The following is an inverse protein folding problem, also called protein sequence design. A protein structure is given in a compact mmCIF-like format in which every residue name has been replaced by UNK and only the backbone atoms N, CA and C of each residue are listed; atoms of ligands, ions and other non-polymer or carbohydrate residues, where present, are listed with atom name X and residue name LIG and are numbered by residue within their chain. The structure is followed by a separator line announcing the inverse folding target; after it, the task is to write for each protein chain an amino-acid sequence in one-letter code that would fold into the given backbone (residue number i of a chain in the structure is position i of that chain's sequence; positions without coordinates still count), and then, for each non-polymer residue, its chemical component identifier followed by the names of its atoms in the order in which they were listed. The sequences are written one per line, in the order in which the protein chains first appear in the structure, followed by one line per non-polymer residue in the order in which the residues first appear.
data_IF_614211113158
#
_entry.id   IF_614211113158
#
_cell.length_a   1.000
_cell.length_b   1.000
_cell.length_c   1.000
_cell.angle_alpha   90.00
_cell.angle_beta   90.00
_cell.angle_gamma   90.00
#
_symmetry.space_group_name_H-M   'P 1'
#
loop_
_entity.id
_entity.type
_entity.pdbx_description
1 polymer ?
#
# COMPACT_ATOMS: atom_id res chain seq x y z
N UNK A 1 7.89 -17.97 16.95
CA UNK A 1 7.45 -17.50 15.76
C UNK A 1 8.77 -17.78 14.99
N UNK A 2 8.64 -18.33 14.14
CA UNK A 2 9.96 -19.45 12.57
C UNK A 2 10.50 -17.49 12.03
N UNK A 3 9.98 -16.92 11.92
CA UNK A 3 10.47 -14.96 11.71
C UNK A 3 10.22 -14.35 11.81
N UNK A 4 11.05 -13.73 13.68
CA UNK A 4 10.45 -12.66 14.26
C UNK A 4 10.75 -11.15 13.98
N UNK A 5 10.96 -11.72 12.89
CA UNK A 5 11.41 -9.37 12.08
C UNK A 5 10.64 -9.95 10.68
N UNK A 6 9.74 -9.00 10.20
CA UNK A 6 9.39 -9.02 8.56
C UNK A 6 10.25 -8.91 7.64
N UNK A 7 11.88 -8.41 8.20
CA UNK A 7 12.71 -8.14 7.48
C UNK A 7 13.38 -9.24 6.54
N UNK A 8 13.07 -10.48 7.82
CA UNK A 8 14.02 -11.67 7.62
C UNK A 8 13.14 -12.46 6.63
N UNK A 9 11.68 -12.13 6.30
CA UNK A 9 10.91 -12.47 5.23
C UNK A 9 11.21 -11.81 3.60
N UNK A 10 12.38 -10.86 3.16
CA UNK A 10 12.76 -11.05 1.93
C UNK A 10 13.38 -11.74 1.02
N UNK A 11 14.51 -12.22 1.90
CA UNK A 11 15.41 -13.71 1.42
C UNK A 11 14.48 -14.70 1.03
N UNK A 12 13.39 -15.38 2.56
CA UNK A 12 12.63 -16.30 1.74
C UNK A 12 11.45 -16.00 0.45
N UNK A 13 11.26 -14.77 0.47
CA UNK A 13 10.23 -14.56 -0.73
C UNK A 13 10.97 -14.50 -2.48
N UNK A 14 12.57 -13.31 -2.32
CA UNK A 14 13.07 -13.84 -3.28
C UNK A 14 13.56 -15.38 -4.18
N UNK A 15 13.81 -16.42 -2.58
CA UNK A 15 14.39 -17.75 -3.05
C UNK A 15 12.62 -17.94 -3.91
N UNK A 16 11.57 -17.69 -2.92
CA UNK A 16 10.55 -18.66 -4.10
C UNK A 16 9.88 -17.83 -5.25
N UNK A 17 10.09 -16.70 -5.48
CA UNK A 17 9.55 -15.65 -6.89
C UNK A 17 10.22 -15.89 -7.55
N UNK A 18 10.18 -16.14 -9.12
CA UNK A 18 10.93 -15.94 -10.19
C UNK A 18 11.11 -14.43 -10.37
N UNK A 19 12.48 -14.11 -10.53
CA UNK A 19 13.29 -12.88 -10.47
C UNK A 19 12.70 -12.13 -11.01
N UNK A 20 11.83 -11.79 -12.14
CA UNK A 20 11.02 -10.65 -12.50
C UNK A 20 10.16 -10.61 -11.64
N UNK A 21 9.21 -11.79 -11.26
CA UNK A 21 8.19 -11.41 -9.80
C UNK A 21 9.04 -10.95 -8.55
N UNK A 22 10.25 -10.76 -8.20
CA UNK A 22 10.64 -10.41 -7.18
C UNK A 22 10.85 -8.99 -7.75
N UNK A 23 11.50 -8.72 -8.64
CA UNK A 23 11.79 -7.33 -8.89
C UNK A 23 10.51 -6.20 -9.03
N UNK A 24 9.23 -7.14 -9.74
CA UNK A 24 8.34 -6.46 -9.85
C UNK A 24 7.54 -5.69 -8.11
N UNK A 25 7.57 -6.73 -7.49
CA UNK A 25 7.84 -6.23 -6.00
C UNK A 25 8.93 -5.15 -5.33
N UNK A 26 9.58 -5.63 -5.73
CA UNK A 26 11.14 -5.18 -4.48
C UNK A 26 11.51 -4.05 -5.01
N UNK A 27 11.91 -3.17 -6.49
CA UNK A 27 11.87 -2.37 -7.21
C UNK A 27 11.24 -0.78 -7.02
N UNK A 28 12.17 -0.01 -6.62
CA UNK A 28 11.63 1.51 -6.95
C UNK A 28 11.66 1.95 -8.87
N UNK A 29 11.81 3.47 -9.01
CA UNK A 29 12.68 3.69 -10.08
C UNK A 29 13.68 3.80 -10.48
N UNK A 30 13.95 4.88 -11.44
CA UNK A 30 15.86 5.11 -11.63
C UNK A 30 16.68 4.39 -11.03
N UNK A 31 17.60 4.87 -10.09
CA UNK A 31 18.21 3.99 -9.29
C UNK A 31 18.04 3.14 -7.89
N UNK A 32 16.87 3.35 -7.93
CA UNK A 32 15.93 2.98 -6.50
C UNK A 32 16.63 3.49 -5.30
N UNK A 33 17.10 5.23 -5.76
CA UNK A 33 17.79 5.66 -4.41
C UNK A 33 16.22 6.57 -3.66
N UNK A 34 15.15 6.97 -3.96
CA UNK A 34 14.25 6.65 -3.12
C UNK A 34 13.73 5.77 -2.31
N UNK A 35 13.84 4.59 -2.75
CA UNK A 35 13.75 3.26 -2.17
C UNK A 35 14.38 3.02 -1.20
N UNK A 36 15.98 3.20 -1.60
CA UNK A 36 16.72 3.26 -0.32
C UNK A 36 16.89 4.53 0.66
N UNK A 37 16.77 5.51 0.22
CA UNK A 37 16.57 6.83 0.76
C UNK A 37 15.08 6.80 2.09
N UNK A 38 13.72 6.18 1.86
CA UNK A 38 12.85 5.74 2.58
C UNK A 38 13.25 4.74 3.80
N UNK A 39 14.09 4.12 3.24
CA UNK A 39 14.45 3.01 4.49
C UNK A 39 15.32 3.71 5.34
N UNK A 40 16.31 4.33 4.77
CA UNK A 40 17.73 5.45 6.06
C UNK A 40 16.58 6.34 6.53
N UNK A 41 15.68 7.11 6.20
CA UNK A 41 15.22 7.57 6.87
C UNK A 41 14.63 7.36 8.55
N UNK A 42 14.28 6.28 8.50
CA UNK A 42 13.69 5.57 9.72
C UNK A 42 14.53 4.84 10.31
N UNK A 43 15.75 4.35 9.89
CA UNK A 43 17.26 4.19 10.50
C UNK A 43 17.37 5.24 10.72
N UNK A 44 17.63 6.10 10.56
CA UNK A 44 18.47 7.59 11.18
C UNK A 44 17.52 8.02 12.18
N UNK A 45 16.59 7.72 12.76
CA UNK A 45 15.71 8.34 13.65
C UNK A 45 15.93 7.43 14.99
N UNK A 46 15.89 8.34 16.30
CA UNK A 46 15.92 7.50 17.93
C UNK A 46 14.94 8.10 18.59
N UNK A 47 14.47 6.99 19.61
CA UNK A 47 13.09 7.70 20.44
C UNK A 47 13.92 7.69 21.90
N UNK A 48 13.48 8.50 22.53
CA UNK A 48 14.05 8.92 24.05
C UNK A 48 12.72 8.23 25.10
N UNK A 49 13.34 7.18 25.28
CA UNK A 49 12.80 5.93 26.34
C UNK A 49 12.20 7.00 27.62
N UNK A 50 11.37 6.65 28.41
CA UNK A 50 11.00 7.25 29.84
C UNK A 50 11.14 5.90 30.89
N UNK A 51 11.77 5.67 31.47
CA UNK A 51 11.47 4.36 32.61
C UNK A 51 10.83 4.98 33.59
N UNK A 52 10.35 3.59 34.51
CA UNK A 52 10.10 4.00 36.12
C UNK A 52 8.19 4.18 35.95
N UNK A 53 7.78 3.54 35.28
CA UNK A 53 5.97 3.45 34.61
C UNK A 53 5.65 2.36 34.96
N UNK A 54 6.43 1.11 35.54
CA UNK A 54 5.57 0.12 36.03
C UNK A 54 5.32 -0.63 34.75
N UNK A 55 4.74 -1.57 34.97
CA UNK A 55 3.83 -2.55 33.62
C UNK A 55 3.27 -1.85 32.98
N UNK A 56 3.81 -1.45 31.64
CA UNK A 56 3.29 -0.77 30.31
C UNK A 56 2.02 -2.06 29.71
N UNK A 57 1.16 -1.43 29.76
CA UNK A 57 -0.15 -2.47 28.56
C UNK A 57 -0.56 -1.79 28.05
N UNK A 58 -0.04 -1.48 26.51
CA UNK A 58 -0.32 -1.16 25.63
C UNK A 58 -1.69 -0.64 24.49
N UNK A 59 -2.66 -0.22 24.83
CA UNK A 59 -3.54 0.03 23.83
C UNK A 59 -2.95 0.19 22.47
N UNK A 60 -3.05 -0.72 21.29
CA UNK A 60 -2.90 -0.55 20.11
C UNK A 60 -4.01 0.45 19.16
N UNK A 61 -5.23 0.42 19.92
CA UNK A 61 -6.35 1.36 19.02
C UNK A 61 -6.69 2.67 18.68
N UNK A 62 -6.58 2.67 17.14
CA UNK A 62 -6.86 3.94 16.55
C UNK A 62 -7.69 3.92 16.01
N UNK A 63 -8.32 5.31 15.80
CA UNK A 63 -9.45 5.86 14.98
C UNK A 63 -9.10 6.31 14.23
N UNK A 64 -10.09 6.22 13.04
CA UNK A 64 -9.30 7.06 11.97
C UNK A 64 -10.88 7.17 10.51
N UNK A 65 -11.12 8.13 10.26
CA UNK A 65 -12.35 8.20 9.21
C UNK A 65 -14.24 7.93 9.98
N UNK A 66 -13.49 8.08 11.54
CA UNK A 66 -14.73 7.53 12.04
C UNK A 66 -15.09 6.03 12.38
N UNK A 67 -13.93 5.37 12.08
CA UNK A 67 -14.12 4.11 12.38
C UNK A 67 -12.61 3.79 13.22
N UNK A 68 -12.70 2.52 14.34
CA UNK A 68 -11.89 2.24 15.31
C UNK A 68 -11.49 1.17 14.82
N UNK A 69 -10.25 0.97 14.56
CA UNK A 69 -9.34 -0.25 14.28
C UNK A 69 -8.37 -0.61 15.93
N UNK A 70 -8.06 -2.25 15.75
CA UNK A 70 -7.43 -2.90 16.94
C UNK A 70 -5.77 -2.57 16.42
N UNK A 71 -5.54 -1.99 15.67
CA UNK A 71 -4.49 -1.40 15.16
C UNK A 71 -3.89 -0.19 14.21
N UNK A 72 -3.03 0.89 14.76
CA UNK A 72 -2.57 2.31 14.11
C UNK A 72 -1.77 2.01 12.45
N UNK A 73 -2.26 0.97 12.04
CA UNK A 73 -1.62 0.62 10.58
C UNK A 73 -2.67 0.09 9.97
N UNK A 74 -2.28 -0.42 8.58
CA UNK A 74 -3.26 -1.04 7.98
C UNK A 74 -2.68 -1.18 6.41
N UNK A 75 -2.85 -2.20 5.18
CA UNK A 75 -2.07 -2.64 4.42
C UNK A 75 -2.24 -1.53 3.13
N UNK A 76 -1.12 -1.53 2.67
CA UNK A 76 -1.25 -0.32 1.23
C UNK A 76 -1.43 -1.12 -0.08
N UNK A 77 -2.32 -0.45 -0.84
CA UNK A 77 -2.92 -0.57 -1.93
C UNK A 77 -1.69 -1.44 -2.66
N UNK A 78 -1.96 -2.72 -3.43
CA UNK A 78 -0.69 -3.31 -4.20
C UNK A 78 -1.07 -3.33 -5.35
N UNK A 79 -0.73 -3.25 -6.71
CA UNK A 79 -1.15 -3.42 -8.23
C UNK A 79 -0.45 -5.08 -8.01
N UNK A 80 -1.80 -5.84 -8.70
CA UNK A 80 -1.30 -7.27 -9.31
C UNK A 80 -0.15 -7.95 -8.47
N UNK A 81 -1.09 -7.92 -7.33
CA UNK A 81 -0.76 -8.76 -6.08
C UNK A 81 -0.52 -10.14 -6.38
N UNK A 82 -1.34 -10.87 -6.89
CA UNK A 82 -1.75 -12.34 -6.97
C UNK A 82 -0.53 -12.53 -8.42
N UNK A 83 -0.29 -11.84 -8.56
CA UNK A 83 1.38 -11.87 -9.76
C UNK A 83 2.50 -12.50 -8.94
N UNK A 84 2.30 -11.55 -7.36
CA UNK A 84 3.69 -12.24 -6.64
C UNK A 84 3.47 -13.44 -6.09
N UNK A 85 2.07 -13.44 -5.15
CA UNK A 85 1.58 -14.34 -4.77
C UNK A 85 -0.24 -15.02 -5.07
N UNK A 86 -0.82 -16.00 -5.44
CA UNK A 86 -1.73 -16.58 -5.98
C UNK A 86 -2.79 -16.28 -4.91
N UNK A 87 -3.69 -15.50 -4.93
CA UNK A 87 -4.87 -15.25 -3.93
C UNK A 87 -4.07 -14.35 -2.59
N UNK A 88 -3.17 -13.27 -2.88
CA UNK A 88 -2.57 -12.64 -2.01
C UNK A 88 -3.53 -11.43 -1.50
N UNK A 89 -4.91 -11.09 -2.91
CA UNK A 89 -5.52 -10.10 -2.05
C UNK A 89 -6.70 -10.32 -0.95
N UNK A 90 -6.82 -11.79 -1.26
CA UNK A 90 -7.91 -12.64 0.00
C UNK A 90 -7.47 -12.99 1.22
N UNK A 91 -6.01 -13.12 1.13
CA UNK A 91 -5.49 -13.74 1.97
C UNK A 91 -4.90 -12.27 2.84
N UNK A 92 -4.37 -11.32 2.09
CA UNK A 92 -4.34 -9.78 3.13
C UNK A 92 -5.69 -9.58 3.88
N UNK A 93 -6.58 -9.41 2.83
CA UNK A 93 -8.11 -9.27 2.99
C UNK A 93 -8.42 -10.00 4.28
N UNK A 94 -8.02 -11.19 4.35
CA UNK A 94 -8.70 -12.06 5.46
C UNK A 94 -8.11 -11.81 6.75
N UNK A 95 -7.00 -11.62 6.38
CA UNK A 95 -5.70 -11.60 7.71
C UNK A 95 -6.29 -10.08 8.31
N UNK A 96 -6.29 -8.83 7.51
CA UNK A 96 -6.76 -7.69 7.86
C UNK A 96 -8.36 -7.69 9.21
N UNK A 97 -9.22 -8.34 8.42
CA UNK A 97 -10.11 -8.71 8.97
C UNK A 97 -10.61 -9.09 10.18
N UNK A 98 -9.62 -10.59 10.06
CA UNK A 98 -9.51 -11.07 11.55
C UNK A 98 -8.50 -10.34 12.51
N UNK A 99 -7.72 -9.60 12.23
CA UNK A 99 -6.51 -8.59 13.21
C UNK A 99 -6.79 -7.24 13.31
N UNK A 100 -8.05 -6.71 12.82
CA UNK A 100 -8.79 -5.62 13.44
C UNK A 100 -8.15 -4.32 12.67
N UNK A 101 -7.66 -4.18 11.22
CA UNK A 101 -7.10 -3.28 10.40
C UNK A 101 -7.42 -3.24 9.15
N UNK A 102 -7.23 -2.36 8.42
CA UNK A 102 -7.75 -2.26 7.11
C UNK A 102 -6.76 -2.65 6.34
N UNK A 103 -7.59 -3.41 5.01
CA UNK A 103 -6.53 -3.73 3.68
C UNK A 103 -7.22 -2.64 2.85
N UNK A 104 -6.32 -2.64 1.79
CA UNK A 104 -6.77 -1.19 0.65
C UNK A 104 -6.47 -2.42 -0.77
N UNK A 105 -7.92 -2.19 -1.46
CA UNK A 105 -7.87 -3.61 -3.07
C UNK A 105 -7.30 -2.24 -3.77
N UNK A 106 -6.62 -2.13 -4.49
CA UNK A 106 -5.78 -1.71 -5.63
C UNK A 106 -6.74 -1.91 -7.09
N UNK A 107 -7.39 -0.63 -7.59
CA UNK A 107 -7.91 -0.91 -8.99
C UNK A 107 -7.45 -1.88 -10.22
N UNK A 108 -6.24 -1.95 -10.13
CA UNK A 108 -5.28 -3.00 -10.76
C UNK A 108 -4.80 -4.25 -10.09
N UNK A 109 -5.56 -4.71 -8.84
CA UNK A 109 -5.45 -6.29 -7.72
C UNK A 109 -5.63 -7.19 -9.29
N UNK A 110 -5.05 -8.08 -8.88
CA UNK A 110 -5.49 -9.74 -9.51
C UNK A 110 -6.80 -10.23 -9.22
N UNK A 111 -7.31 -9.70 -7.92
CA UNK A 111 -8.13 -10.27 -7.69
C UNK A 111 -10.07 -9.24 -7.81
N UNK A 112 -11.07 -9.25 -7.76
CA UNK A 112 -12.26 -8.31 -7.67
C UNK A 112 -12.26 -7.44 -6.75
N UNK A 113 -13.17 -6.74 -6.26
CA UNK A 113 -13.36 -6.00 -5.51
C UNK A 113 -14.91 -6.83 -4.77
N UNK A 114 -15.49 -7.60 -5.13
CA UNK A 114 -16.30 -8.55 -4.80
C UNK A 114 -15.76 -9.57 -3.74
N UNK A 115 -14.68 -10.39 -4.56
CA UNK A 115 -14.36 -11.40 -3.59
C UNK A 115 -13.70 -11.05 -2.16
N UNK A 116 -12.90 -9.79 -2.65
CA UNK A 116 -12.16 -9.62 -1.83
C UNK A 116 -12.92 -8.26 -0.56
N UNK A 117 -14.03 -7.59 -1.11
CA UNK A 117 -14.91 -7.20 0.16
C UNK A 117 -15.50 -8.17 0.76
N UNK A 118 -15.61 -9.42 -0.05
CA UNK A 118 -16.24 -10.97 1.02
C UNK A 118 -15.15 -11.34 1.97
N UNK A 119 -13.99 -11.45 1.44
CA UNK A 119 -12.75 -11.88 2.48
C UNK A 119 -12.50 -10.36 3.79
N UNK A 120 -12.62 -9.53 3.42
CA UNK A 120 -11.90 -8.48 4.26
C UNK A 120 -13.56 -7.92 5.07
N UNK A 121 -14.39 -7.63 4.72
CA UNK A 121 -15.49 -7.03 5.43
C UNK A 121 -15.38 -5.93 5.40
N UNK A 122 -16.25 -4.95 6.46
CA UNK A 122 -16.02 -3.77 7.02
C UNK A 122 -14.60 -3.03 6.89
N UNK A 123 -13.58 -4.47 6.83
CA UNK A 123 -11.57 -3.70 7.13
C UNK A 123 -11.18 -3.25 5.34
N UNK A 124 -12.43 -3.38 4.38
CA UNK A 124 -11.75 -3.11 3.00
C UNK A 124 -11.99 -1.82 2.70
N UNK A 125 -10.73 -1.46 2.45
CA UNK A 125 -10.72 -0.02 1.68
C UNK A 125 -10.58 -0.38 0.21
N UNK A 126 -10.98 0.89 -0.71
CA UNK A 126 -10.82 0.77 -1.95
C UNK A 126 -9.75 1.29 -2.71
N UNK A 127 -8.94 1.55 -3.18
CA UNK A 127 -8.11 2.56 -3.80
C UNK A 127 -8.38 2.62 -5.99
N UNK A 128 -8.43 3.58 -5.64
CA UNK A 128 -8.97 4.14 -6.86
C UNK A 128 -7.65 4.54 -7.86
N UNK A 129 -7.43 4.35 -9.05
CA UNK A 129 -6.79 4.98 -10.39
C UNK A 129 -8.10 5.80 -10.80
N UNK A 130 -7.75 6.82 -11.16
CA UNK A 130 -9.16 7.30 -12.07
C UNK A 130 -8.86 6.81 -13.48
N UNK A 131 -9.93 6.67 -14.70
CA UNK A 131 -9.67 6.03 -15.80
C UNK A 131 -9.71 6.86 -17.25
N UNK A 132 -9.06 7.00 -17.95
CA UNK A 132 -9.31 8.28 -18.70
C UNK A 132 -10.92 7.93 -19.15
N UNK A 133 -11.78 7.02 -19.44
CA UNK A 133 -13.00 6.98 -19.85
C UNK A 133 -13.53 6.77 -18.46
N UNK A 134 -14.24 7.77 -17.90
CA UNK A 134 -14.47 8.20 -16.72
C UNK A 134 -15.85 7.03 -16.37
N UNK A 135 -16.46 6.44 -17.26
CA UNK A 135 -17.81 5.41 -17.27
C UNK A 135 -16.79 3.93 -16.38
N UNK A 136 -16.12 3.86 -16.79
CA UNK A 136 -14.91 2.31 -15.80
C UNK A 136 -14.77 3.40 -14.32
N UNK A 137 -14.54 4.65 -14.40
CA UNK A 137 -14.21 5.11 -12.40
C UNK A 137 -15.79 5.40 -12.19
N UNK A 138 -16.68 5.51 -12.99
CA UNK A 138 -18.25 5.78 -12.00
C UNK A 138 -18.53 4.21 -11.28
N UNK A 139 -18.33 3.34 -12.33
CA UNK A 139 -18.72 1.63 -12.77
C UNK A 139 -18.04 0.86 -11.36
N UNK A 140 -16.81 1.40 -11.46
CA UNK A 140 -15.90 0.79 -10.07
C UNK A 140 -16.21 1.48 -8.80
N UNK A 141 -16.48 2.73 -8.65
CA UNK A 141 -17.07 3.44 -7.47
C UNK A 141 -18.15 2.49 -7.44
N UNK A 142 -19.39 2.53 -8.15
CA UNK A 142 -20.50 1.76 -7.99
C UNK A 142 -20.51 0.56 -7.53
N UNK A 143 -19.47 -0.64 -7.92
CA UNK A 143 -19.47 -1.68 -7.74
C UNK A 143 -18.66 -1.89 -5.99
N UNK A 144 -17.70 -0.93 -5.59
CA UNK A 144 -17.40 -0.60 -4.65
C UNK A 144 -17.85 -0.31 -3.71
N UNK A 145 -19.14 0.33 -3.55
CA UNK A 145 -20.03 0.96 -2.51
C UNK A 145 -21.16 -0.40 -2.52
N UNK A 146 -21.85 -1.00 -3.49
CA UNK A 146 -22.59 -2.17 -3.77
C UNK A 146 -21.94 -2.70 -3.25
N UNK A 147 -20.56 -3.72 -2.62
CA UNK A 147 -20.01 -4.09 -1.68
C UNK A 147 -20.02 -3.77 -0.60
N UNK A 148 -20.03 -2.69 -0.21
CA UNK A 148 -20.14 -2.41 1.25
C UNK A 148 -18.76 -1.72 1.42
N UNK A 149 -17.96 -1.58 0.54
CA UNK A 149 -16.43 -0.56 0.74
C UNK A 149 -17.15 0.88 1.32
N UNK A 150 -16.62 1.34 2.26
CA UNK A 150 -16.91 3.23 3.30
C UNK A 150 -15.78 3.91 2.51
N UNK A 151 -15.00 3.39 2.53
CA UNK A 151 -13.44 3.85 2.54
C UNK A 151 -12.52 4.32 1.11
N UNK A 152 -12.68 5.30 0.32
CA UNK A 152 -12.44 5.01 -1.10
C UNK A 152 -10.95 6.11 -0.95
N UNK A 153 -9.31 5.42 -1.20
CA UNK A 153 -7.98 6.31 -1.59
C UNK A 153 -8.34 6.87 -2.79
N UNK A 154 -8.11 7.83 -3.18
CA UNK A 154 -7.84 7.94 -4.60
C UNK A 154 -6.54 8.40 -4.58
N UNK A 155 -6.04 8.21 -5.88
CA UNK A 155 -4.16 8.15 -6.26
C UNK A 155 -3.91 9.17 -7.20
N UNK A 156 -3.27 9.93 -6.61
CA UNK A 156 -2.59 11.48 -7.35
C UNK A 156 -1.50 11.10 -8.09
N UNK A 157 -0.51 10.81 -7.46
CA UNK A 157 0.98 10.59 -7.29
C UNK A 157 1.65 9.58 -8.95
N UNK A 158 0.29 9.39 -9.41
CA UNK A 158 0.83 8.79 -11.12
C UNK A 158 0.10 10.17 -12.18
N UNK A 159 1.02 10.38 -12.34
CA UNK A 159 0.92 11.52 -13.21
C UNK A 159 1.50 11.19 -14.78
N UNK A 160 2.30 10.44 -14.90
CA UNK A 160 2.90 9.40 -16.05
C UNK A 160 3.72 7.83 -15.60
N UNK A 161 3.81 7.23 -16.37
CA UNK A 161 3.91 5.29 -16.43
C UNK A 161 5.11 5.92 -15.62
N UNK A 162 5.97 5.20 -14.64
CA UNK A 162 7.37 5.20 -14.09
C UNK A 162 8.07 4.19 -15.08
N UNK A 163 9.50 4.28 -15.14
CA UNK A 163 10.37 3.09 -16.13
C UNK A 163 10.45 2.00 -15.64
N UNK A 164 10.48 1.80 -13.81
CA UNK A 164 10.97 0.55 -12.91
C UNK A 164 12.27 -0.14 -13.89
N UNK A 165 13.03 0.36 -14.00
CA UNK A 165 14.59 0.00 -14.98
C UNK A 165 14.34 -1.54 -14.28
N UNK A 166 15.22 -1.46 -12.97
CA UNK A 166 14.98 -2.79 -12.59
C UNK A 166 14.33 -4.08 -12.77
N UNK A 167 13.10 -3.70 -12.73
CA UNK A 167 11.84 -4.73 -12.94
C UNK A 167 12.18 -5.04 -14.87
N UNK A 168 11.89 -3.78 -15.62
CA UNK A 168 12.13 -4.10 -17.09
C UNK A 168 13.88 -4.97 -17.40
N UNK A 169 14.84 -4.83 -16.44
CA UNK A 169 15.44 -5.46 -16.90
C UNK A 169 15.75 -6.99 -16.30
N UNK A 170 14.73 -7.24 -15.57
CA UNK A 170 14.35 -8.70 -15.06
C UNK A 170 13.89 -9.50 -16.35
N UNK A 171 13.15 -8.73 -16.77
CA UNK A 171 11.84 -9.15 -17.92
C UNK A 171 10.55 -9.16 -17.57
N UNK A 172 10.08 -8.59 -16.66
CA UNK A 172 8.94 -8.32 -15.94
C UNK A 172 8.00 -7.81 -17.43
N UNK A 173 7.03 -8.89 -17.43
CA UNK A 173 5.74 -8.54 -18.99
C UNK A 173 4.95 -7.15 -18.73
N UNK A 174 5.40 -6.16 -17.60
CA UNK A 174 4.79 -5.31 -17.49
C UNK A 174 5.05 -4.02 -17.97
N UNK A 175 5.51 -3.90 -19.10
CA UNK A 175 6.09 -3.08 -20.01
C UNK A 175 4.88 -2.47 -20.53
N UNK A 176 4.74 -1.31 -21.31
CA UNK A 176 4.35 -0.18 -22.25
C UNK A 176 4.91 -0.16 -23.59
N UNK A 177 5.57 -1.21 -23.80
CA UNK A 177 5.61 -2.14 -25.25
C UNK A 177 4.97 -3.53 -25.53
N UNK A 178 3.60 -4.16 -25.76
CA UNK A 178 2.86 -4.70 -25.58
C UNK A 178 3.80 -6.12 -26.67
N UNK A 179 4.78 -6.84 -26.30
CA UNK A 179 5.00 -7.98 -26.37
C UNK A 179 5.09 -8.65 -25.06
N UNK A 180 4.02 -9.72 -25.59
CA UNK A 180 3.59 -10.53 -24.49
C UNK A 180 4.58 -10.96 -23.62
N UNK A 181 4.16 -11.36 -22.64
CA UNK A 181 3.53 -12.19 -21.42
C UNK A 181 4.81 -13.54 -21.41
N UNK A 182 5.76 -14.36 -22.77
CA UNK A 182 6.01 -15.24 -22.47
C UNK A 182 7.63 -15.35 -23.59
N UNK A 183 8.45 -14.18 -23.20
CA UNK A 183 9.91 -14.44 -23.69
C UNK A 183 10.60 -15.81 -22.83
N UNK A 184 11.44 -16.16 -23.41
CA UNK A 184 11.87 -17.88 -23.02
C UNK A 184 12.82 -17.14 -21.56
N UNK A 185 12.99 -16.23 -21.43
CA UNK A 185 13.40 -15.85 -20.05
C UNK A 185 12.33 -15.97 -18.97
N UNK A 186 11.32 -15.12 -19.15
CA UNK A 186 10.22 -15.60 -18.53
C UNK A 186 9.93 -16.74 -18.29
N UNK A 187 9.55 -17.71 -19.03
CA UNK A 187 9.52 -19.47 -19.35
C UNK A 187 10.53 -20.09 -18.04
N UNK A 188 11.81 -19.22 -18.47
CA UNK A 188 13.10 -20.19 -17.61
C UNK A 188 13.20 -19.98 -16.52
N UNK A 189 13.44 -18.52 -16.06
CA UNK A 189 12.66 -18.26 -14.47
C UNK A 189 11.43 -18.87 -13.52
N UNK A 190 10.39 -19.17 -14.72
CA UNK A 190 9.45 -19.48 -14.12
C UNK A 190 9.28 -21.05 -13.65
N UNK A 191 10.21 -21.63 -14.93
CA UNK A 191 10.81 -23.35 -14.96
C UNK A 191 11.52 -23.54 -13.35
N UNK A 192 12.69 -22.67 -12.85
CA UNK A 192 13.38 -22.63 -11.62
C UNK A 192 12.84 -22.08 -10.84
N UNK A 193 11.32 -22.12 -10.60
CA UNK A 193 10.23 -21.76 -9.96
C UNK A 193 9.54 -22.45 -9.46
N UNK A 194 9.33 -23.68 -9.46
CA UNK A 194 7.70 -24.40 -9.90
C UNK A 194 7.02 -24.73 -8.85
N UNK A 195 7.23 -24.45 -7.37
CA UNK A 195 6.05 -23.75 -6.15
C UNK A 195 5.49 -23.15 -6.96
N UNK A 196 6.17 -21.57 -7.53
CA UNK A 196 5.35 -20.79 -7.71
C UNK A 196 4.63 -21.01 -9.22
N UNK A 197 5.18 -21.41 -10.15
CA UNK A 197 4.58 -21.56 -11.06
C UNK A 197 3.49 -22.19 -11.01
N UNK A 198 3.35 -23.56 -11.11
CA UNK A 198 2.16 -24.54 -10.71
C UNK A 198 1.06 -23.59 -9.95
N UNK A 199 1.02 -22.63 -8.94
CA UNK A 199 0.14 -22.12 -7.96
C UNK A 199 -0.59 -21.14 -9.37
N UNK A 200 0.40 -20.48 -10.16
CA UNK A 200 0.12 -19.58 -10.79
C UNK A 200 -0.52 -20.20 -12.38
N UNK A 201 -0.58 -20.90 -12.44
CA UNK A 201 -0.75 -22.13 -13.75
C UNK A 201 -2.53 -22.62 -12.82
N UNK A 202 -2.35 -23.20 -11.78
CA UNK A 202 -3.59 -23.56 -11.18
C UNK A 202 -4.99 -22.48 -11.22
N UNK A 203 -4.47 -20.86 -10.90
CA UNK A 203 -4.83 -19.63 -10.90
C UNK A 203 -5.14 -19.52 -12.18
N UNK A 204 -4.46 -19.83 -13.21
CA UNK A 204 -5.10 -19.43 -14.74
C UNK A 204 -4.21 -18.11 -15.11
N UNK A 205 -3.28 -18.31 -14.54
CA UNK A 205 -2.04 -16.57 -14.85
C UNK A 205 -2.83 -15.60 -14.09
N UNK A 206 -2.02 -14.35 -13.98
CA UNK A 206 -1.97 -13.24 -13.28
C UNK A 206 -3.43 -12.18 -13.75
N UNK A 207 -4.50 -12.01 -13.73
CA UNK A 207 -5.54 -11.30 -14.41
C UNK A 207 -6.10 -10.14 -13.49
N UNK A 208 -6.48 -8.71 -14.07
CA UNK A 208 -6.99 -7.52 -13.82
C UNK A 208 -8.34 -7.85 -13.59
N UNK A 209 -8.39 -7.94 -12.55
CA UNK A 209 -10.32 -9.23 -12.48
C UNK A 209 -11.11 -7.83 -12.55
N UNK A 210 -10.43 -6.61 -12.01
CA UNK A 210 -11.46 -5.44 -11.98
C UNK A 210 -11.41 -4.39 -13.54
N UNK A 211 -10.16 -4.48 -14.16
CA UNK A 211 -10.20 -3.71 -15.36
C UNK A 211 -10.51 -5.09 -16.44
N UNK A 212 -10.75 -6.58 -16.37
CA UNK A 212 -11.09 -7.43 -17.58
C UNK A 212 -12.77 -6.66 -18.29
N UNK A 213 -13.11 -6.51 -17.54
CA UNK A 213 -14.80 -6.68 -17.96
C UNK A 213 -14.81 -5.25 -19.13
N UNK A 214 -14.00 -4.29 -18.96
CA UNK A 214 -14.13 -3.55 -19.47
C UNK A 214 -12.75 -3.68 -20.94
N UNK A 215 -11.71 -4.32 -20.64
CA UNK A 215 -10.64 -4.30 -21.66
C UNK A 215 -11.60 -5.50 -22.70
N UNK A 216 -12.68 -6.23 -22.45
CA UNK A 216 -13.42 -7.10 -23.68
C UNK A 216 -14.42 -6.35 -24.37
N UNK A 217 -14.90 -5.45 -23.89
CA UNK A 217 -15.49 -4.02 -24.62
C UNK A 217 -14.67 -3.18 -25.55
N UNK A 218 -13.50 -2.73 -25.26
CA UNK A 218 -12.81 -2.03 -26.01
C UNK A 218 -11.72 -2.73 -27.02
N UNK A 219 -12.35 -3.83 -27.03
CA UNK A 219 -11.60 -4.32 -28.67
C UNK A 219 -10.12 -5.58 -28.24
N UNK A 220 -9.47 -6.23 -28.73
CA UNK A 220 -8.61 -7.26 -28.57
C UNK A 220 -7.13 -6.61 -28.21
N UNK A 221 -6.59 -5.72 -27.55
CA UNK A 221 -5.86 -4.96 -26.31
C UNK A 221 -5.63 -6.03 -25.92
N UNK A 222 -4.11 -6.25 -25.45
CA UNK A 222 -3.76 -7.12 -24.45
C UNK A 222 -4.04 -5.87 -23.20
N UNK A 223 -4.56 -7.14 -21.80
CA UNK A 223 -5.13 -5.90 -20.84
C UNK A 223 -3.81 -4.91 -20.53
N UNK A 224 -2.83 -5.30 -20.41
CA UNK A 224 -1.53 -4.55 -19.99
C UNK A 224 -1.51 -3.16 -20.36
N UNK A 225 -1.86 -3.06 -21.82
CA UNK A 225 -2.13 -2.23 -22.59
C UNK A 225 -3.44 -1.30 -22.70
N UNK A 226 -4.28 -1.97 -22.31
CA UNK A 226 -5.70 -1.33 -22.43
C UNK A 226 -5.43 -0.41 -20.99
N UNK A 227 -4.65 -1.16 -19.86
CA UNK A 227 -4.91 -0.53 -18.78
C UNK A 227 -3.70 0.87 -18.88
N UNK A 228 -2.64 0.58 -19.40
CA UNK A 228 -1.65 1.12 -19.57
C UNK A 228 -2.27 2.68 -20.32
N UNK A 229 -3.00 2.50 -21.47
CA UNK A 229 -3.86 3.88 -21.84
C UNK A 229 -5.22 4.66 -20.84
N UNK A 230 -5.50 3.63 -20.33
CA UNK A 230 -6.44 4.20 -18.93
C UNK A 230 -6.23 4.83 -17.90
N UNK A 231 -5.14 4.88 -17.25
CA UNK A 231 -4.22 5.55 -16.12
C UNK A 231 -3.30 6.38 -16.45
N UNK A 232 -3.11 7.00 -17.38
CA UNK A 232 -1.98 7.61 -17.74
C UNK A 232 -2.67 9.21 -17.72
N UNK A 233 -2.24 9.74 -16.50
CA UNK A 233 -2.09 11.13 -16.37
C UNK A 233 -3.64 11.97 -16.31
N UNK A 234 -4.75 11.38 -16.21
CA UNK A 234 -5.97 10.99 -16.04
C UNK A 234 -6.59 12.12 -14.97
N UNK A 235 -6.00 12.25 -13.95
CA UNK A 235 -6.88 12.74 -12.28
C UNK A 235 -5.98 14.05 -12.93
N UNK A 236 -7.02 15.32 -12.55
CA UNK A 236 -7.40 16.63 -12.11
C UNK A 236 -8.03 16.63 -11.26
N UNK A 237 -8.11 18.11 -10.98
CA UNK A 237 -8.80 18.67 -9.38
C UNK A 237 -10.39 18.45 -9.91
N UNK A 238 -10.45 18.93 -11.12
CA UNK A 238 -12.26 19.11 -11.64
C UNK A 238 -12.84 17.31 -11.51
N UNK A 239 -11.89 16.23 -12.44
CA UNK A 239 -12.06 14.77 -12.13
C UNK A 239 -11.97 14.69 -10.76
N UNK A 240 -10.96 14.75 -9.89
CA UNK A 240 -11.23 14.60 -8.18
C UNK A 240 -12.63 15.09 -7.92
N UNK A 241 -13.07 16.36 -8.29
CA UNK A 241 -14.52 16.73 -7.60
C UNK A 241 -15.51 15.96 -8.18
N UNK A 242 -15.37 15.18 -9.58
CA UNK A 242 -16.44 14.70 -10.03
C UNK A 242 -16.46 13.21 -9.24
N UNK A 243 -15.41 12.87 -8.83
CA UNK A 243 -15.19 11.24 -8.08
C UNK A 243 -15.81 11.90 -6.59
N UNK A 244 -15.49 12.57 -5.98
CA UNK A 244 -16.06 13.10 -4.52
C UNK A 244 -17.52 13.24 -4.86
N UNK A 245 -18.23 13.85 -5.87
CA UNK A 245 -19.60 14.02 -6.03
C UNK A 245 -20.07 12.45 -6.20
N UNK A 246 -19.54 11.97 -6.61
CA UNK A 246 -19.91 10.02 -6.75
C UNK A 246 -19.88 9.01 -5.84
N UNK A 247 -18.96 9.77 -4.90
CA UNK A 247 -18.90 8.99 -3.39
C UNK A 247 -19.08 9.46 -2.27
N UNK A 248 -20.12 8.60 -1.66
CA UNK A 248 -20.55 9.25 -0.95
C UNK A 248 -20.28 8.84 1.11
N UNK A 249 -19.21 7.83 0.44
CA UNK A 249 -18.19 7.59 1.74
C UNK A 249 -17.51 8.05 2.39
N UNK A 250 -16.41 7.82 2.56
CA UNK A 250 -14.95 8.38 3.19
C UNK A 250 -14.38 8.24 2.10
N UNK A 251 -13.25 9.66 2.11
CA UNK A 251 -12.94 9.35 1.07
C UNK A 251 -10.97 10.48 1.29
N UNK A 252 -10.33 9.82 0.85
CA UNK A 252 -8.66 10.42 1.00
C UNK A 252 -7.82 10.05 0.09
N UNK A 253 -7.19 11.44 -0.74
CA UNK A 253 -5.91 11.81 -1.40
C UNK A 253 -4.64 11.01 -1.61
N UNK A 254 -4.44 10.08 -1.93
CA UNK A 254 -3.26 9.41 -1.92
C UNK A 254 -1.85 10.12 -2.58
N UNK A 255 -0.73 10.51 -2.54
CA UNK A 255 0.58 10.74 -3.41
C UNK A 255 0.80 12.17 -2.45
N UNK A 256 -0.15 12.68 -1.59
CA UNK A 256 0.38 14.20 -1.19
C UNK A 256 1.68 14.28 -0.35
N UNK A 257 2.35 15.52 -0.79
CA UNK A 257 3.46 16.10 -0.29
C UNK A 257 3.90 17.37 -0.26
N UNK A 258 2.84 18.35 -0.84
CA UNK A 258 2.93 19.83 -1.00
C UNK A 258 1.62 20.44 -0.25
N UNK A 259 1.78 21.16 0.69
CA UNK A 259 0.88 21.74 1.61
C UNK A 259 -0.47 22.63 0.79
N UNK A 260 -0.25 23.15 -0.60
CA UNK A 260 -0.94 23.95 -1.00
C UNK A 260 -1.98 22.97 -1.81
N UNK A 261 -1.59 21.57 -2.34
CA UNK A 261 -2.60 20.48 -2.70
C UNK A 261 -3.22 20.24 -1.81
N UNK A 262 -2.68 20.10 -0.60
CA UNK A 262 -3.05 19.40 0.72
C UNK A 262 -4.64 20.04 1.25
N UNK A 263 -4.16 21.44 1.09
CA UNK A 263 -5.46 22.71 1.40
C UNK A 263 -6.17 22.55 0.42
N UNK A 264 -6.25 22.85 -0.98
CA UNK A 264 -7.08 22.16 -2.15
C UNK A 264 -7.85 20.94 -2.33
N UNK A 265 -6.92 19.77 -1.52
CA UNK A 265 -8.21 18.55 -2.00
C UNK A 265 -8.86 18.85 -0.65
N UNK A 266 -8.60 19.13 0.53
CA UNK A 266 -9.32 19.11 2.12
C UNK A 266 -10.26 20.24 1.72
N UNK A 267 -10.38 21.08 1.02
CA UNK A 267 -11.54 22.10 0.56
C UNK A 267 -12.35 21.81 -0.46
N UNK A 268 -12.12 21.13 -1.17
CA UNK A 268 -12.95 19.70 -2.16
C UNK A 268 -13.83 19.19 -1.45
N UNK A 269 -13.71 19.13 -0.04
CA UNK A 269 -14.34 17.65 0.60
C UNK A 269 -13.60 16.10 0.94
N UNK A 270 -12.06 16.37 0.73
CA UNK A 270 -11.70 15.07 1.16
C UNK A 270 -11.37 15.08 2.62
N UNK A 271 -11.63 13.86 2.82
CA UNK A 271 -11.81 13.27 4.58
C UNK A 271 -10.91 13.48 5.11
N UNK A 272 -9.63 13.00 4.22
CA UNK A 272 -8.08 12.69 5.15
C UNK A 272 -6.96 12.50 3.57
N UNK A 273 -6.22 12.76 4.39
CA UNK A 273 -4.59 12.53 3.33
C UNK A 273 -3.52 11.41 3.01
N UNK A 274 -3.03 10.66 2.59
CA UNK A 274 -2.08 9.76 2.79
C UNK A 274 -0.67 10.33 1.87
N UNK A 275 -0.13 10.57 3.03
CA UNK A 275 1.28 11.22 2.48
C UNK A 275 2.43 10.06 1.93
N UNK A 276 2.50 10.39 0.63
CA UNK A 276 3.29 9.25 -0.07
C UNK A 276 4.15 9.33 -1.31
N UNK A 277 5.49 8.88 -1.19
CA UNK A 277 6.15 8.50 -2.21
C UNK A 277 5.96 7.54 -3.33
N UNK A 278 4.68 6.78 -3.07
CA UNK A 278 4.94 5.53 -3.71
C UNK A 278 5.31 4.80 -3.38
N UNK A 279 6.29 4.61 -2.48
CA UNK A 279 7.24 3.56 -2.10
C UNK A 279 8.66 3.80 -3.12
N UNK A 280 9.11 4.70 -3.49
CA UNK A 280 10.13 4.99 -4.51
C UNK A 280 9.78 4.32 -5.88
N UNK A 281 8.48 4.71 -6.40
CA UNK A 281 7.95 3.14 -7.17
C UNK A 281 7.24 4.38 -8.60
N UNK A 282 7.51 6.37 -8.58
CA UNK A 282 7.45 6.78 -9.49
C UNK A 282 8.23 7.54 -9.56
N UNK A 283 8.77 8.65 -8.55
CA UNK A 283 9.87 9.51 -9.05
C UNK A 283 11.00 9.69 -7.84
N UNK A 284 11.94 8.74 -8.23
CA UNK A 284 13.44 8.65 -7.81
C UNK A 284 13.97 9.91 -7.10
N UNK A 285 13.48 11.17 -7.05
CA UNK A 285 13.67 12.20 -6.29
C UNK A 285 12.36 13.19 -5.76
N UNK A 286 11.58 12.45 -4.98
CA UNK A 286 10.68 12.69 -4.26
C UNK A 286 10.95 12.55 -2.43
N UNK A 287 10.89 13.38 -1.90
CA UNK A 287 10.88 14.00 -0.70
C UNK A 287 10.63 12.23 0.32
N UNK A 288 11.26 12.41 1.57
CA UNK A 288 9.98 11.59 2.48
C UNK A 288 8.46 11.64 3.16
N UNK A 289 7.77 11.25 3.13
CA UNK A 289 6.67 11.64 3.76
C UNK A 289 6.46 12.38 4.63
N UNK A 290 7.75 11.58 5.42
CA UNK A 290 7.66 12.30 7.05
C UNK A 290 8.14 13.59 7.21
N UNK A 291 8.96 13.77 6.19
CA UNK A 291 9.93 15.14 5.92
C UNK A 291 8.48 16.04 5.88
N UNK A 292 7.81 15.41 4.45
CA UNK A 292 6.55 16.65 4.20
C UNK A 292 5.20 16.95 5.82
N UNK A 293 5.51 15.81 5.98
CA UNK A 293 4.25 15.86 7.26
C UNK A 293 4.01 17.29 8.38
N UNK A 294 5.32 17.42 8.60
CA UNK A 294 4.93 19.13 9.44
C UNK A 294 4.26 20.21 8.58
N UNK A 295 4.93 20.00 7.82
CA UNK A 295 4.43 21.34 6.71
C UNK A 295 3.15 20.77 6.21
N UNK A 296 2.28 20.03 5.86
CA UNK A 296 1.24 19.86 5.70
C UNK A 296 0.59 19.68 6.61
N UNK A 297 0.97 19.30 7.83
CA UNK A 297 -0.04 19.35 8.99
C UNK A 297 -0.41 20.72 9.54
N UNK A 298 -0.01 21.69 9.12
CA UNK A 298 0.31 22.99 9.53
C UNK A 298 -0.26 23.69 8.47
N UNK A 299 -0.18 23.57 7.32
CA UNK A 299 -1.61 23.97 6.44
C UNK A 299 -3.02 23.12 6.44
N UNK A 300 -3.13 22.15 6.99
CA UNK A 300 -4.10 21.80 6.67
C UNK A 300 -5.04 21.48 8.35
N UNK A 301 -4.34 22.07 9.13
CA UNK A 301 -4.79 21.86 11.12
C UNK A 301 -4.70 20.22 11.22
N UNK A 302 -5.34 20.19 12.37
CA UNK A 302 -4.95 18.71 13.42
C UNK A 302 -6.40 17.72 13.09
N UNK A 303 -7.67 18.42 12.78
CA UNK A 303 -8.42 17.74 12.59
C UNK A 303 -8.60 16.78 11.09
N UNK A 304 -7.55 17.11 10.15
CA UNK A 304 -7.65 16.40 8.84
C UNK A 304 -6.45 15.05 9.16
N UNK A 305 -7.18 13.97 9.10
CA UNK A 305 -6.42 12.81 9.12
C UNK A 305 -5.04 12.70 8.30
N UNK A 306 -4.07 12.47 8.50
CA UNK A 306 -2.64 12.31 7.97
C UNK A 306 -2.29 10.92 7.98
N UNK A 307 -2.43 10.06 6.77
CA UNK A 307 -1.92 8.52 6.96
C UNK A 307 -0.68 8.58 6.32
N UNK A 308 0.54 7.58 6.59
CA UNK A 308 1.76 8.03 6.00
C UNK A 308 1.88 6.67 5.56
N UNK A 309 2.35 6.43 4.37
CA UNK A 309 2.91 5.10 3.89
C UNK A 309 4.72 5.37 3.36
N UNK A 310 4.84 4.52 2.94
CA UNK A 310 6.43 4.47 2.24
C UNK A 310 7.81 3.68 3.60
N UNK A 311 8.28 2.99 3.12
CA UNK A 311 10.02 2.62 4.06
C UNK A 311 9.54 1.92 5.16
N UNK A 312 8.09 1.53 5.58
CA UNK A 312 7.79 1.30 7.14
C UNK A 312 7.95 -0.27 6.67
N UNK A 313 8.62 -0.79 7.40
CA UNK A 313 8.65 -2.17 7.63
C UNK A 313 8.62 -3.04 8.91
N UNK A 314 8.49 -2.43 9.93
CA UNK A 314 8.72 -2.94 10.86
C UNK A 314 7.47 -2.55 12.28
N UNK A 315 7.23 -2.54 13.37
CA UNK A 315 6.62 -2.25 14.35
C UNK A 315 7.34 -0.98 14.93
N UNK A 316 8.41 -0.86 15.15
CA UNK A 316 9.54 0.17 15.21
C UNK A 316 9.12 1.17 14.40
N UNK A 317 9.42 1.13 13.27
CA UNK A 317 8.72 1.81 11.94
C UNK A 317 7.73 2.73 12.68
N UNK A 318 6.43 1.84 12.43
CA UNK A 318 4.91 2.55 13.02
C UNK A 318 5.14 3.11 13.94
N UNK A 319 5.70 2.96 14.82
CA UNK A 319 5.80 4.13 16.13
C UNK A 319 6.36 5.17 15.83
N UNK A 320 7.71 5.14 14.98
CA UNK A 320 8.30 6.07 14.73
C UNK A 320 7.71 7.03 13.47
N UNK A 321 6.91 6.93 12.91
CA UNK A 321 6.05 7.05 12.22
C UNK A 321 5.01 8.21 12.75
N UNK A 322 3.84 7.34 14.16
CA UNK A 322 3.24 8.00 14.71
C UNK A 322 3.88 9.01 15.69
N UNK A 323 4.42 9.07 16.41
CA UNK A 323 5.85 10.39 16.76
C UNK A 323 5.96 10.78 16.16
N UNK A 324 5.97 10.76 15.25
CA UNK A 324 6.67 12.11 13.92
C UNK A 324 4.60 12.90 13.51
N UNK A 325 3.73 12.53 14.12
CA UNK A 325 2.72 13.03 13.84
C UNK A 325 1.45 12.53 12.76
N UNK A 326 1.80 11.46 12.32
CA UNK A 326 0.80 10.77 11.38
C UNK A 326 -0.34 10.00 12.33
N UNK A 327 -1.01 10.14 12.20
CA UNK A 327 -2.16 9.64 12.52
C UNK A 327 -2.34 8.04 12.45
N UNK A 328 -1.75 7.53 11.52
CA UNK A 328 -2.26 5.84 11.01
C UNK A 328 -1.36 5.85 10.19
N UNK A 329 -0.75 4.35 9.31
CA UNK A 329 0.46 3.96 8.60
C UNK A 329 0.12 3.01 7.87
N UNK A 330 0.49 2.88 6.71
CA UNK A 330 -0.13 1.87 5.61
C UNK A 330 1.11 1.58 4.85
N UNK A 331 1.46 -0.13 5.34
CA UNK A 331 2.29 -0.74 4.70
C UNK A 331 1.97 -1.88 3.50
N UNK A 332 3.04 -1.63 2.42
CA UNK A 332 3.03 -2.80 1.40
C UNK A 332 3.95 -3.57 1.25
N UNK A 333 5.04 -3.38 1.04
CA UNK A 333 6.32 -4.41 0.39
C UNK A 333 6.07 -5.10 2.05
N UNK A 334 6.49 -5.04 3.26
CA UNK A 334 6.40 -5.88 4.06
C UNK A 334 5.36 -7.26 4.31
N UNK A 335 4.16 -6.73 4.44
CA UNK A 335 2.79 -7.64 3.95
C UNK A 335 3.30 -8.66 2.55
N UNK A 336 3.27 -7.75 1.77
CA UNK A 336 4.01 -9.21 0.09
C UNK A 336 4.69 -9.79 0.73
N UNK A 337 6.05 -9.30 1.13
CA UNK A 337 7.38 -10.46 1.86
C UNK A 337 7.04 -11.03 2.67
N UNK A 338 5.85 -11.09 3.47
CA UNK A 338 5.37 -12.56 4.04
C UNK A 338 4.25 -13.21 3.51
N UNK A 339 3.42 -12.54 2.81
CA UNK A 339 3.04 -14.02 1.67
C UNK A 339 3.62 -14.40 1.06
N UNK A 340 4.80 -13.52 0.01
CA UNK A 340 5.39 -14.36 -0.73
C UNK A 340 6.04 -15.49 -0.10
N UNK A 341 6.53 -15.37 1.16
CA UNK A 341 7.57 -16.20 1.50
C UNK A 341 6.74 -17.33 2.63
N UNK A 342 5.74 -16.91 2.93
CA UNK A 342 5.13 -17.95 4.12
C UNK A 342 3.61 -18.01 3.25
N UNK A 343 3.04 -18.00 2.00
CA UNK A 343 2.00 -18.02 1.50
C UNK A 343 0.70 -17.70 2.08
N UNK A 344 0.09 -18.86 2.30
CA UNK A 344 -1.28 -18.63 2.73
C UNK A 344 -1.70 -17.87 4.35
N UNK A 345 -0.30 -18.07 4.77
CA UNK A 345 -0.22 -18.04 6.75
C UNK A 345 0.56 -16.48 6.80
N UNK A 346 1.41 -15.96 5.71
CA UNK A 346 1.81 -14.96 5.51
C UNK A 346 1.16 -13.65 5.70
N UNK A 347 -0.60 -13.62 5.73
CA UNK A 347 -1.00 -12.24 6.28
C UNK A 347 -1.29 -12.30 7.33
N UNK A 348 -1.14 -13.19 8.31
CA UNK A 348 -1.79 -13.02 9.80
C UNK A 348 -0.01 -13.18 10.19
N UNK A 349 0.68 -13.96 9.99
CA UNK A 349 2.27 -14.05 10.81
C UNK A 349 2.47 -12.40 10.47
N UNK A 350 2.50 -11.88 9.38
CA UNK A 350 2.93 -10.16 9.47
C UNK A 350 2.22 -9.16 10.44
N UNK A 351 1.20 -9.71 10.54
CA UNK A 351 -0.11 -9.03 11.70
C UNK A 351 1.02 -9.66 13.08
N UNK A 352 0.71 -10.70 13.18
CA UNK A 352 1.26 -10.59 14.72
C UNK A 352 2.56 -9.73 14.85
N UNK A 353 3.29 -10.11 14.42
CA UNK A 353 4.84 -9.69 14.33
C UNK A 353 4.63 -8.46 14.09
N UNK A 354 3.89 -7.44 13.77
CA UNK A 354 4.15 -6.50 13.61
C UNK A 354 2.74 -5.75 15.03
N UNK A 355 1.79 -6.12 15.34
CA UNK A 355 1.36 -6.25 16.45
C UNK A 355 2.33 -6.37 18.07
N UNK A 356 2.84 -7.23 18.12
CA UNK A 356 3.61 -8.01 19.10
C UNK A 356 4.86 -6.64 19.03
N UNK A 357 5.90 -6.14 17.79
CA UNK A 357 6.80 -4.82 17.90
C UNK A 357 6.08 -3.91 18.60
N UNK A 358 4.92 -3.27 17.83
CA UNK A 358 4.33 -2.19 18.22
C UNK A 358 3.95 -2.00 20.25
N UNK A 359 3.85 -3.14 20.59
CA UNK A 359 3.31 -3.50 22.02
C UNK A 359 4.98 -3.38 22.74
N UNK A 360 5.29 -3.95 22.02
CA UNK A 360 7.01 -3.97 22.82
C UNK A 360 7.86 -2.47 22.73
N UNK A 361 7.44 -2.06 21.39
CA UNK A 361 8.18 -0.47 21.60
C UNK A 361 7.27 0.57 22.22
N UNK A 362 6.11 0.60 22.10
CA UNK A 362 5.54 1.40 23.40
C UNK A 362 5.82 0.89 24.84
N UNK A 363 5.86 -0.39 25.09
CA UNK A 363 6.40 -0.54 26.70
C UNK A 363 7.91 -0.32 27.07
N UNK A 364 8.64 -0.01 26.20
CA UNK A 364 10.27 0.33 26.14
C UNK A 364 9.83 1.65 26.42
N UNK A 365 9.10 2.47 25.62
CA UNK A 365 9.11 3.83 25.47
C UNK A 365 8.08 3.96 26.80
N UNK A 366 7.62 3.84 27.64
CA UNK A 366 6.91 3.81 28.56
C UNK A 366 5.45 4.45 28.40
N UNK A 367 4.93 3.82 27.09
CA UNK A 367 3.46 4.76 26.80
C UNK A 367 2.81 3.59 26.70
N UNK A 368 1.33 3.96 26.97
CA UNK A 368 -0.31 3.03 27.11
C UNK A 368 -0.72 3.27 25.83
N UNK A 369 -1.45 4.12 25.06
CA UNK A 369 -1.77 4.83 24.04
C UNK A 369 -1.41 5.65 23.04
N UNK A 370 -1.93 5.03 21.89
CA UNK A 370 -1.37 5.45 20.43
C UNK A 370 -1.53 6.72 21.13
N UNK A 371 -2.49 7.85 21.01
CA UNK A 371 -2.33 9.32 21.22
C UNK A 371 -0.90 9.39 22.38
N UNK A 372 -0.66 9.08 22.90
CA UNK A 372 0.44 9.26 24.17
C UNK A 372 1.64 8.98 23.45
N UNK A 373 2.22 8.26 22.16
CA UNK A 373 3.61 8.93 21.44
C UNK A 373 3.69 10.42 21.24
N UNK A 374 2.50 11.01 20.63
CA UNK A 374 2.30 12.19 20.73
C UNK A 374 3.58 13.04 21.42
N UNK A 375 4.27 12.80 23.06
CA UNK A 375 4.73 13.37 24.05
C UNK A 375 5.87 12.60 24.14
N UNK A 376 6.21 11.88 22.95
CA UNK A 376 7.85 11.22 22.84
C UNK A 376 8.42 11.85 22.22
N UNK A 377 9.68 12.30 22.26
CA UNK A 377 10.87 13.18 21.64
C UNK A 377 11.19 11.94 21.07
N UNK A 378 11.43 12.77 19.52
CA UNK A 378 11.95 11.94 18.53
C UNK A 378 13.37 13.03 18.31
N UNK A 379 14.60 12.28 17.95
CA UNK A 379 15.72 12.83 17.55
C UNK A 379 16.07 12.36 15.94
N UNK A 380 16.71 13.13 15.41
CA UNK A 380 17.04 12.76 14.31
C UNK A 380 18.17 12.83 13.84
N UNK A 381 19.64 11.85 13.52
CA UNK A 381 20.70 12.18 13.05
C UNK A 381 20.46 12.22 11.61
N UNK A 382 20.81 13.48 10.91
CA UNK A 382 21.11 13.53 9.32
C UNK A 382 22.12 13.10 8.71
#
# INVERSE_FOLDING_TARGET
MKFPRLRDLEAPARRRLPPFVFAYLDSGTGHDVVRAANRAYYDGMTLTPRFLRGRIDADLSASILGQTYDAPFGVAPIGLSSMIWPGAETILAAAASRNGFPYTLSTVAGDSIENVAAAGGAHTWFQLYATKDKDITFDLLRRARDCGVETLIVTADVPAPSRRERMRIAGAPLGSRGNSSFSPRVIWQSALHPGWALRMAAMGGPKFRNMAPYADRHGNLPITSFIGQQLNGTLDWDYLQDIRAAWPGKMMLKGILDGQDAVRAVGMGVDGLVLSNHGGRQLDAAPHPLERLPAVRAAVGDNVPLVVDSGIQSGLDIVKALVCGADFVLLGRAFMYAVAALGRDGGNHAAAVLLEEVRDVMAQLGVSTIAGLRDVEINRHG
#
